data_IF_595588048130
#
_entry.id   IF_595588048130
#
_cell.length_a   1.000
_cell.length_b   1.000
_cell.length_c   1.000
_cell.angle_alpha   90.00
_cell.angle_beta   90.00
_cell.angle_gamma   90.00
#
_symmetry.space_group_name_H-M   'P 1'
#
loop_
_entity.id
_entity.type
_entity.pdbx_description
1 polymer ?
#
# COMPACT_ATOMS: atom_id res chain seq x y z
N UNK A 1 23.39 -11.61 -5.64
CA UNK A 1 22.94 -10.19 -4.45
C UNK A 1 22.56 -9.01 -4.99
N UNK A 2 22.38 -8.84 -6.07
CA UNK A 2 21.98 -7.18 -6.89
C UNK A 2 20.72 -7.96 -6.72
N UNK A 3 19.99 -8.91 -7.56
CA UNK A 3 18.57 -9.60 -7.03
C UNK A 3 18.00 -9.64 -5.93
N UNK A 4 18.56 -9.82 -5.07
CA UNK A 4 18.21 -9.85 -3.13
C UNK A 4 18.12 -8.32 -2.73
N UNK A 5 19.02 -7.40 -2.93
CA UNK A 5 18.84 -6.13 -2.76
C UNK A 5 18.03 -5.83 -3.73
N UNK A 6 17.11 -6.07 -4.86
CA UNK A 6 16.05 -5.37 -5.17
C UNK A 6 14.69 -6.15 -4.71
N UNK A 7 14.82 -6.81 -4.36
CA UNK A 7 13.84 -7.48 -3.58
C UNK A 7 13.57 -7.17 -2.23
N UNK A 8 14.38 -7.28 -1.39
CA UNK A 8 14.11 -6.22 -0.34
C UNK A 8 14.04 -4.90 -0.29
N UNK A 9 14.68 -3.85 -1.17
CA UNK A 9 14.26 -2.99 -1.42
C UNK A 9 12.43 -2.83 -1.64
N UNK A 10 11.78 -3.27 -2.73
CA UNK A 10 10.57 -3.33 -3.65
C UNK A 10 10.03 -3.69 -1.73
N UNK A 11 10.27 -4.89 -1.36
CA UNK A 11 9.27 -4.80 -0.21
C UNK A 11 9.27 -3.77 0.86
N UNK A 12 10.32 -3.17 1.17
CA UNK A 12 10.39 -1.79 2.30
C UNK A 12 9.43 -1.62 1.70
N UNK A 13 9.20 -0.68 0.40
CA UNK A 13 8.68 0.74 -0.16
C UNK A 13 7.40 -0.30 0.04
N UNK A 14 7.25 -1.51 -0.70
CA UNK A 14 5.43 -2.02 -0.27
C UNK A 14 5.00 -1.91 1.22
N UNK A 15 6.01 -2.42 2.51
CA UNK A 15 6.03 -2.36 3.12
C UNK A 15 5.65 -0.96 3.92
N UNK A 16 5.94 0.24 3.58
CA UNK A 16 6.02 1.35 4.16
C UNK A 16 4.73 1.76 3.36
N UNK A 17 4.61 1.86 1.99
CA UNK A 17 3.54 2.18 1.50
C UNK A 17 1.90 1.55 1.80
N UNK A 18 1.68 0.25 2.41
CA UNK A 18 0.54 -0.24 3.15
C UNK A 18 0.60 -0.02 4.51
N UNK A 19 1.28 0.60 5.41
CA UNK A 19 1.34 1.11 6.62
C UNK A 19 1.03 2.47 6.59
N UNK A 20 1.25 3.31 5.59
CA UNK A 20 0.88 4.84 5.63
C UNK A 20 -0.67 5.04 5.00
N UNK A 21 -1.12 3.63 3.54
CA UNK A 21 -2.06 3.79 3.63
C UNK A 21 -3.46 3.13 4.92
N UNK A 22 -3.09 2.28 5.35
CA UNK A 22 -3.74 1.81 6.67
C UNK A 22 -3.82 2.99 7.58
N UNK A 23 -2.67 3.48 8.03
CA UNK A 23 -2.75 4.58 8.70
C UNK A 23 -3.69 5.92 8.73
N UNK A 24 -3.19 6.19 7.23
CA UNK A 24 -4.83 6.95 7.01
C UNK A 24 -5.76 6.81 7.11
N UNK A 25 -6.27 5.41 6.42
CA UNK A 25 -7.52 4.63 6.69
C UNK A 25 -7.88 5.10 8.26
N UNK A 26 -7.44 4.55 9.26
CA UNK A 26 -7.49 4.73 10.63
C UNK A 26 -7.71 5.81 11.07
N UNK A 27 -6.92 6.94 10.72
CA UNK A 27 -7.20 8.11 10.91
C UNK A 27 -8.30 8.74 10.64
N UNK A 28 -8.96 8.53 9.29
CA UNK A 28 -10.01 8.85 8.84
C UNK A 28 -11.59 8.38 9.74
N UNK A 29 -11.09 6.98 10.12
CA UNK A 29 -12.18 6.39 10.79
C UNK A 29 -12.25 7.10 12.11
N UNK A 30 -10.90 7.11 12.80
CA UNK A 30 -10.93 7.85 14.14
C UNK A 30 -11.55 9.16 14.03
N UNK A 31 -11.46 10.11 12.77
CA UNK A 31 -12.26 11.52 13.08
C UNK A 31 -13.74 11.17 12.97
N UNK A 32 -14.18 10.63 11.55
CA UNK A 32 -15.11 10.59 11.23
C UNK A 32 -16.41 9.19 11.88
N UNK A 33 -15.62 8.94 12.44
CA UNK A 33 -16.82 7.32 13.25
C UNK A 33 -16.16 5.89 12.60
N UNK A 34 -16.67 5.41 13.41
CA UNK A 34 -16.55 3.80 12.67
C UNK A 34 -16.87 4.04 11.32
N UNK A 35 -16.49 3.19 10.17
CA UNK A 35 -16.73 3.21 8.68
C UNK A 35 -18.05 1.74 8.71
N UNK A 36 -18.30 1.00 9.68
CA UNK A 36 -18.78 -0.33 9.57
C UNK A 36 -20.28 0.04 10.58
N UNK A 37 -21.21 0.62 10.20
CA UNK A 37 -21.84 1.05 10.81
C UNK A 37 -23.42 0.09 10.06
N UNK A 38 -23.46 -1.19 10.46
CA UNK A 38 -24.74 -1.99 9.59
C UNK A 38 -23.98 -2.80 8.65
N UNK A 39 -24.47 -3.55 8.21
CA UNK A 39 -23.91 -5.03 7.07
C UNK A 39 -23.79 -4.45 5.86
N UNK A 40 -24.37 -3.43 4.96
CA UNK A 40 -24.61 -2.96 3.38
C UNK A 40 -23.26 -1.96 3.59
N UNK A 41 -23.24 -0.98 4.92
CA UNK A 41 -22.50 -0.48 4.25
C UNK A 41 -20.67 -0.97 5.21
N UNK A 42 -20.92 -2.03 5.78
CA UNK A 42 -19.67 -2.68 6.10
C UNK A 42 -19.21 -3.45 5.05
N UNK A 43 -19.59 -4.04 4.35
CA UNK A 43 -19.01 -5.05 3.04
C UNK A 43 -18.69 -3.58 1.79
N UNK A 44 -19.62 -2.53 2.15
CA UNK A 44 -19.04 -1.52 1.12
C UNK A 44 -17.70 -1.29 1.12
N UNK A 45 -17.69 -0.64 2.65
CA UNK A 45 -16.44 -0.21 3.23
C UNK A 45 -15.20 -1.23 3.07
N UNK A 46 -15.03 -2.42 3.65
CA UNK A 46 -14.13 -3.41 3.30
C UNK A 46 -14.10 -3.81 2.15
N UNK A 47 -14.38 -3.71 0.65
CA UNK A 47 -14.30 -3.43 -0.46
C UNK A 47 -13.58 -2.79 -1.19
N UNK A 48 -13.79 -1.27 -0.83
CA UNK A 48 -13.05 -0.34 -0.61
C UNK A 48 -11.87 -0.26 -0.08
N UNK A 49 -11.40 -0.89 1.40
CA UNK A 49 -10.12 -0.82 1.70
C UNK A 49 -9.33 -2.02 1.54
N UNK A 50 -10.09 -3.02 0.71
CA UNK A 50 -9.79 -4.53 -0.06
C UNK A 50 -8.92 -3.72 -1.19
N UNK A 51 -9.38 -3.07 -2.05
CA UNK A 51 -9.42 -2.36 -3.52
C UNK A 51 -7.92 -1.41 -3.37
N UNK A 52 -7.85 -0.57 -2.05
CA UNK A 52 -7.28 0.33 -1.93
C UNK A 52 -5.69 -0.28 -1.63
N UNK A 53 -5.62 -1.47 -0.42
CA UNK A 53 -4.51 -1.91 -0.74
C UNK A 53 -4.35 -2.87 -1.65
N UNK A 54 -5.46 -3.09 -2.62
CA UNK A 54 -4.81 -3.70 -3.95
C UNK A 54 -4.10 -3.06 -5.04
N UNK A 55 -4.28 -1.64 -5.11
CA UNK A 55 -3.88 -0.98 -5.82
C UNK A 55 -2.45 -0.28 -5.09
N UNK A 56 -2.69 0.18 -4.10
CA UNK A 56 -1.08 0.33 -2.91
C UNK A 56 -0.29 -0.69 -3.36
N UNK A 57 -0.32 -1.97 -3.16
CA UNK A 57 0.77 -2.40 -3.41
C UNK A 57 1.06 -2.44 -4.91
N UNK A 58 0.64 -2.99 -5.49
CA UNK A 58 0.71 -3.11 -7.36
C UNK A 58 1.15 -1.71 -7.55
N UNK A 59 0.65 -0.47 -7.02
CA UNK A 59 1.47 0.56 -7.11
C UNK A 59 3.25 0.99 -6.74
N UNK A 60 3.30 0.09 -5.73
CA UNK A 60 4.49 -0.10 -4.66
C UNK A 60 5.79 -0.86 -5.26
N UNK A 61 5.38 -2.23 -6.02
CA UNK A 61 5.66 -2.62 -6.45
C UNK A 61 6.32 -1.99 -7.63
N UNK A 62 5.54 -1.68 -8.70
CA UNK A 62 6.03 -0.98 -9.82
C UNK A 62 6.57 0.20 -9.76
N UNK A 63 6.12 0.87 -8.90
CA UNK A 63 7.01 2.09 -8.30
C UNK A 63 8.57 1.84 -8.17
N UNK A 64 8.95 0.44 -7.35
CA UNK A 64 9.76 0.21 -6.47
C UNK A 64 10.41 0.05 -7.47
N UNK A 65 10.27 -1.55 -8.21
CA UNK A 65 10.89 -1.85 -9.05
C UNK A 65 11.44 -0.58 -10.56
N UNK A 66 10.50 0.03 -10.80
CA UNK A 66 10.59 1.54 -11.68
C UNK A 66 12.09 2.13 -11.63
N UNK A 67 11.55 2.57 -9.66
CA UNK A 67 12.73 3.64 -9.16
C UNK A 67 14.24 2.39 -8.96
N UNK A 68 14.28 1.18 -8.54
CA UNK A 68 15.39 0.39 -8.65
C UNK A 68 16.37 0.36 -9.48
N UNK A 69 15.45 -0.15 -10.78
CA UNK A 69 16.01 0.07 -12.35
C UNK A 69 16.53 1.30 -12.86
N UNK A 70 15.78 2.69 -12.39
CA UNK A 70 16.32 3.94 -12.67
C UNK A 70 17.94 4.16 -12.14
N UNK A 71 17.51 3.59 -10.68
CA UNK A 71 19.06 3.85 -9.52
C UNK A 71 20.36 3.24 -10.82
N UNK A 72 20.17 1.67 -11.13
CA UNK A 72 20.99 0.96 -11.33
C UNK A 72 21.55 1.19 -12.52
N UNK A 73 20.64 1.83 -13.28
CA UNK A 73 20.79 2.40 -14.89
C UNK A 73 21.87 3.77 -14.78
N UNK A 74 22.23 4.35 -13.34
CA UNK A 74 22.73 5.83 -13.42
C UNK A 74 24.45 5.25 -12.83
N UNK A 75 24.81 4.08 -12.17
CA UNK A 75 26.34 3.49 -12.11
C UNK A 75 26.53 2.57 -12.99
#
# INVERSE_FOLDING_TARGET
MKVCKAVVFVFLVVAVAVGVFNGVVMAVAAYFGPFYEGDAEQTRNFGIWLVGNGVTVVGAVVGGVVWYCRYLGRG
#
